data_IF_151470250250
#
_entry.id   IF_151470250250
#
_cell.length_a   1.000
_cell.length_b   1.000
_cell.length_c   1.000
_cell.angle_alpha   90.00
_cell.angle_beta   90.00
_cell.angle_gamma   90.00
#
_symmetry.space_group_name_H-M   'P 1'
#
loop_
_entity.id
_entity.type
_entity.pdbx_description
1 polymer ?
#
# COMPACT_ATOMS: atom_id res chain seq x y z
N UNK A 1 7.68 -8.78 -21.20
CA UNK A 1 8.01 -8.44 -19.80
C UNK A 1 8.18 -9.73 -19.19
N UNK A 2 8.97 -10.07 -18.61
CA UNK A 2 9.47 -11.04 -17.81
C UNK A 2 8.97 -11.10 -16.31
N UNK A 3 8.85 -12.36 -16.05
CA UNK A 3 8.35 -13.21 -14.76
C UNK A 3 8.79 -12.33 -13.81
N UNK A 4 10.38 -11.92 -13.81
CA UNK A 4 10.62 -11.32 -12.31
C UNK A 4 10.21 -9.87 -12.33
N UNK A 5 9.59 -9.36 -13.41
CA UNK A 5 8.52 -7.94 -13.02
C UNK A 5 7.61 -7.86 -12.22
N UNK A 6 6.98 -9.03 -12.92
CA UNK A 6 5.53 -9.19 -11.57
C UNK A 6 6.07 -9.92 -10.28
N UNK A 7 6.86 -10.47 -10.12
CA UNK A 7 7.49 -10.85 -8.49
C UNK A 7 7.82 -9.24 -8.24
N UNK A 8 8.73 -8.55 -8.50
CA UNK A 8 8.90 -7.49 -8.15
C UNK A 8 7.88 -6.36 -7.57
N UNK A 9 6.76 -6.44 -8.58
CA UNK A 9 5.26 -5.85 -8.28
C UNK A 9 4.84 -6.40 -6.88
N UNK A 10 4.54 -7.58 -7.04
CA UNK A 10 4.05 -8.08 -5.85
C UNK A 10 4.86 -8.16 -4.47
N UNK A 11 6.40 -8.50 -4.29
CA UNK A 11 7.28 -7.84 -3.36
C UNK A 11 6.99 -6.42 -2.76
N UNK A 12 6.78 -5.31 -4.09
CA UNK A 12 6.87 -3.76 -3.78
C UNK A 12 5.35 -3.55 -3.01
N UNK A 13 4.43 -4.12 -3.54
CA UNK A 13 2.52 -4.44 -2.77
C UNK A 13 2.76 -4.85 -1.62
N UNK A 14 3.43 -5.77 -1.04
CA UNK A 14 3.75 -6.86 0.30
C UNK A 14 4.57 -5.92 1.02
N UNK A 15 5.87 -4.89 0.59
CA UNK A 15 6.40 -3.93 1.36
C UNK A 15 5.77 -2.99 1.77
N UNK A 16 4.86 -2.41 0.49
CA UNK A 16 3.95 -1.25 1.25
C UNK A 16 3.14 -1.15 1.85
N UNK A 17 2.11 -2.72 1.52
CA UNK A 17 1.34 -3.29 2.92
C UNK A 17 2.27 -3.06 4.49
N UNK A 18 2.95 -3.71 4.56
CA UNK A 18 4.03 -3.85 5.28
C UNK A 18 4.30 -2.14 6.75
N UNK A 19 5.05 -1.60 5.62
CA UNK A 19 5.71 -0.38 5.82
C UNK A 19 4.06 0.26 6.41
N UNK A 20 3.03 0.13 5.48
CA UNK A 20 1.59 1.04 5.87
C UNK A 20 1.43 0.96 7.33
N UNK A 21 0.92 -0.59 7.58
CA UNK A 21 0.76 -1.58 9.07
C UNK A 21 1.41 -0.63 10.06
N UNK A 22 2.88 -0.40 10.08
CA UNK A 22 4.48 -0.47 10.71
C UNK A 22 4.00 1.14 11.36
N UNK A 23 4.10 2.24 9.86
CA UNK A 23 3.29 3.47 10.11
C UNK A 23 2.37 3.89 10.73
N UNK A 24 1.47 3.31 10.68
CA UNK A 24 0.29 3.60 11.59
C UNK A 24 0.27 3.02 12.80
N UNK A 25 0.75 1.98 13.07
CA UNK A 25 1.08 1.02 14.46
C UNK A 25 1.66 1.42 15.65
N UNK A 26 3.09 2.16 15.03
CA UNK A 26 4.13 2.06 15.58
C UNK A 26 4.86 3.25 15.37
N UNK A 27 5.06 3.64 14.09
CA UNK A 27 5.77 4.61 13.63
C UNK A 27 4.90 5.81 14.23
N UNK A 28 3.82 6.30 13.38
CA UNK A 28 3.12 7.38 14.14
C UNK A 28 2.91 7.78 15.35
N UNK A 29 2.46 6.67 15.81
CA UNK A 29 2.40 6.96 17.59
C UNK A 29 3.62 7.61 18.33
N UNK A 30 4.56 6.95 18.34
CA UNK A 30 5.59 7.15 18.72
C UNK A 30 6.41 8.40 17.94
N UNK A 31 6.01 9.00 17.22
CA UNK A 31 6.19 10.45 16.57
C UNK A 31 5.20 11.15 16.94
N UNK A 32 4.45 10.63 17.26
CA UNK A 32 3.15 11.31 18.27
C UNK A 32 3.59 11.93 19.72
N UNK A 33 4.58 10.95 20.56
CA UNK A 33 4.97 10.70 21.51
C UNK A 33 6.02 10.67 21.59
N UNK A 34 6.74 11.41 21.33
CA UNK A 34 8.20 12.09 21.69
C UNK A 34 8.55 11.41 23.20
N UNK A 35 9.54 10.18 23.48
CA UNK A 35 10.09 9.94 25.21
C UNK A 35 9.43 8.67 25.61
N UNK A 36 8.12 8.54 24.66
CA UNK A 36 7.27 7.28 25.39
C UNK A 36 7.84 5.90 24.43
N UNK A 37 7.97 5.09 25.22
CA UNK A 37 8.37 3.49 24.57
C UNK A 37 6.79 3.40 24.44
N UNK A 38 6.99 1.94 22.87
CA UNK A 38 5.19 1.67 22.34
C UNK A 38 4.29 1.07 23.49
N UNK A 39 4.80 0.78 24.92
CA UNK A 39 4.53 0.11 25.56
C UNK A 39 3.39 0.88 26.46
N UNK A 40 4.25 2.07 26.78
CA UNK A 40 3.64 3.11 27.37
C UNK A 40 2.86 4.03 26.65
N UNK A 41 2.48 3.78 25.29
CA UNK A 41 1.92 4.64 24.61
C UNK A 41 0.49 3.64 24.17
N UNK A 42 0.79 2.16 23.91
CA UNK A 42 -0.30 1.42 24.11
C UNK A 42 -1.17 1.60 25.37
N UNK A 43 -0.21 1.50 26.85
CA UNK A 43 -1.13 1.71 27.90
C UNK A 43 -1.59 3.02 28.32
N UNK A 44 -1.24 3.94 27.59
CA UNK A 44 -1.72 5.79 27.68
C UNK A 44 -3.38 5.35 26.79
N UNK A 45 -3.34 4.58 25.71
CA UNK A 45 -4.41 4.78 24.66
C UNK A 45 -5.46 3.70 25.86
N UNK A 46 -5.02 2.71 26.25
CA UNK A 46 -6.46 2.17 26.89
C UNK A 46 -6.66 2.83 28.19
N UNK A 47 -5.49 3.72 29.11
CA UNK A 47 -6.04 4.71 30.23
C UNK A 47 -7.12 5.64 29.68
N UNK A 48 -6.98 5.86 28.63
CA UNK A 48 -7.92 6.99 27.98
C UNK A 48 -9.11 6.45 27.26
N UNK A 49 -9.30 5.28 27.66
CA UNK A 49 -10.28 4.30 27.28
C UNK A 49 -10.44 3.82 25.71
N UNK A 50 -9.46 4.25 25.02
CA UNK A 50 -9.48 4.28 23.29
C UNK A 50 -8.84 2.55 23.26
N UNK A 51 -8.75 1.52 21.91
CA UNK A 51 -8.67 0.81 21.61
C UNK A 51 -7.24 0.70 20.57
N UNK A 52 -5.96 0.32 21.11
CA UNK A 52 -4.90 -0.13 20.08
C UNK A 52 -5.39 -0.95 18.83
N UNK A 53 -5.81 -2.02 19.65
CA UNK A 53 -5.99 -3.33 18.85
C UNK A 53 -7.05 -2.79 18.37
N UNK A 54 -8.39 -2.22 18.03
CA UNK A 54 -8.79 -1.83 16.89
C UNK A 54 -8.56 -1.11 15.87
N UNK A 55 -7.30 -0.07 16.20
CA UNK A 55 -6.58 1.01 15.17
C UNK A 55 -5.86 -0.42 14.45
N UNK A 56 -4.95 -1.65 14.89
CA UNK A 56 -3.90 -2.36 14.17
C UNK A 56 -5.06 -3.24 13.80
N UNK A 57 -5.96 -3.53 13.77
CA UNK A 57 -6.87 -4.36 13.17
C UNK A 57 -7.46 -3.93 11.87
N UNK A 58 -8.39 -2.54 12.08
CA UNK A 58 -8.38 -1.49 10.81
C UNK A 58 -7.17 -1.47 10.11
N UNK A 59 -5.83 -1.25 10.81
CA UNK A 59 -5.34 -1.05 9.48
C UNK A 59 -4.65 -2.51 8.41
N UNK A 60 -4.39 -3.33 9.22
CA UNK A 60 -4.45 -4.98 8.64
C UNK A 60 -5.49 -5.08 7.69
N UNK A 61 -7.31 -5.11 8.13
CA UNK A 61 -7.86 -5.31 6.79
C UNK A 61 -7.97 -4.40 5.88
N UNK A 62 -7.59 -3.07 5.98
CA UNK A 62 -7.34 -2.57 4.62
C UNK A 62 -6.36 -2.50 3.53
N UNK A 63 -5.00 -3.11 4.24
CA UNK A 63 -4.12 -2.73 3.62
C UNK A 63 -3.40 -4.55 3.03
N UNK A 64 -3.77 -5.58 4.26
CA UNK A 64 -2.93 -6.85 4.01
C UNK A 64 -3.98 -7.28 2.43
N UNK A 65 -5.31 -7.36 2.28
CA UNK A 65 -6.08 -7.29 0.92
C UNK A 65 -5.07 -7.14 -0.29
N UNK A 66 -4.42 -6.06 -0.11
CA UNK A 66 -4.15 -5.72 -1.58
C UNK A 66 -2.39 -6.47 -1.63
N UNK A 67 -1.98 -6.50 -0.77
CA UNK A 67 -0.87 -7.58 -0.82
C UNK A 67 -1.18 -9.27 -0.95
N UNK A 68 -2.13 -9.36 -0.20
CA UNK A 68 -2.72 -10.73 -0.88
C UNK A 68 -2.85 -11.14 -2.13
N UNK A 69 -3.57 -10.10 -2.95
CA UNK A 69 -4.11 -10.04 -4.03
C UNK A 69 -2.85 -10.03 -4.91
N UNK A 70 -2.08 -9.00 -4.70
CA UNK A 70 -0.70 -9.13 -5.69
C UNK A 70 0.32 -10.21 -5.52
N UNK A 71 0.21 -11.29 -4.40
CA UNK A 71 1.20 -12.43 -4.04
C UNK A 71 0.40 -13.65 -5.49
N UNK A 72 -1.17 -13.19 -5.01
CA UNK A 72 -2.11 -14.35 -5.79
C UNK A 72 -1.93 -14.41 -7.30
N UNK A 73 -1.84 -12.71 -7.72
CA UNK A 73 -1.44 -12.40 -9.30
C UNK A 73 -1.03 -12.56 -9.78
N UNK A 74 0.71 -12.44 -9.69
CA UNK A 74 1.94 -13.10 -9.17
C UNK A 74 1.94 -14.55 -9.73
N UNK A 75 1.65 -15.42 -8.58
CA UNK A 75 1.59 -16.75 -8.28
C UNK A 75 0.59 -17.47 -10.03
N UNK A 76 -0.13 -16.78 -9.88
CA UNK A 76 -1.10 -17.19 -11.64
C UNK A 76 -0.11 -16.67 -12.55
N UNK A 77 0.31 -15.55 -12.18
CA UNK A 77 1.50 -15.77 -14.01
C UNK A 77 2.53 -16.11 -13.75
N UNK A 78 2.68 -16.76 -12.81
CA UNK A 78 4.05 -17.83 -12.49
C UNK A 78 3.73 -18.76 -12.97
N UNK A 79 2.28 -19.28 -12.45
CA UNK A 79 2.17 -20.73 -13.19
C UNK A 79 1.57 -20.72 -14.52
N UNK A 80 1.88 -19.64 -15.51
CA UNK A 80 1.24 -19.41 -16.79
C UNK A 80 -0.22 -19.54 -17.03
N UNK A 81 -1.11 -18.65 -15.52
CA UNK A 81 -2.26 -18.79 -15.70
C UNK A 81 -2.66 -17.61 -16.26
N UNK A 82 -1.94 -16.24 -16.28
CA UNK A 82 -2.47 -14.98 -16.63
C UNK A 82 -0.76 -14.57 -17.17
N UNK A 83 -1.52 -13.71 -18.09
CA UNK A 83 0.01 -12.80 -18.63
C UNK A 83 0.87 -12.04 -17.61
N UNK A 84 2.05 -12.43 -17.58
CA UNK A 84 2.67 -11.42 -16.87
C UNK A 84 2.56 -9.92 -16.73
N UNK A 85 2.54 -9.31 -17.88
CA UNK A 85 1.87 -7.74 -18.02
C UNK A 85 0.51 -7.55 -17.20
N UNK A 86 -0.51 -8.27 -17.46
CA UNK A 86 -1.78 -7.86 -17.11
C UNK A 86 -1.54 -8.42 -15.68
N UNK A 87 -1.06 -9.30 -15.37
CA UNK A 87 -0.97 -9.54 -13.72
C UNK A 87 0.30 -7.78 -13.08
N UNK A 88 1.22 -7.96 -13.64
CA UNK A 88 1.92 -6.73 -13.17
C UNK A 88 0.76 -5.03 -13.36
N UNK A 89 0.17 -4.92 -13.86
CA UNK A 89 -0.77 -3.66 -14.55
C UNK A 89 -1.86 -3.88 -12.99
N UNK A 90 -2.36 -4.81 -13.26
CA UNK A 90 -3.26 -5.00 -11.76
C UNK A 90 -2.61 -4.31 -10.44
N UNK A 91 -1.53 -5.55 -10.18
CA UNK A 91 -0.85 -5.44 -8.94
C UNK A 91 -0.76 -3.75 -8.94
N UNK A 92 0.23 -3.20 -9.94
CA UNK A 92 0.21 -1.67 -9.82
C UNK A 92 -0.73 -0.97 -9.41
N UNK A 93 -1.70 -1.11 -10.18
CA UNK A 93 -2.89 -0.65 -9.66
C UNK A 93 -3.49 -0.65 -8.81
N UNK A 94 -3.51 -2.14 -7.59
CA UNK A 94 -3.38 -1.99 -6.16
C UNK A 94 -2.53 -1.22 -5.40
N UNK A 95 -0.71 -1.25 -5.86
CA UNK A 95 -0.70 -0.03 -5.29
C UNK A 95 -1.01 1.16 -5.35
N UNK A 96 -1.23 2.12 -6.66
CA UNK A 96 -1.96 3.19 -7.13
C UNK A 96 -2.81 3.53 -6.31
N UNK A 97 -3.65 2.77 -5.76
CA UNK A 97 -4.82 2.85 -4.56
C UNK A 97 -4.63 2.84 -3.40
N UNK A 98 -3.54 2.89 -2.92
CA UNK A 98 -2.72 2.83 -1.80
C UNK A 98 -2.93 3.92 -1.14
N UNK A 99 -2.88 5.17 -1.61
CA UNK A 99 -3.08 6.08 -0.40
C UNK A 99 -4.61 6.15 0.12
N UNK A 100 -5.50 5.62 -0.54
CA UNK A 100 -6.86 5.90 -0.20
C UNK A 100 -7.05 4.98 0.95
N UNK A 101 -6.70 3.62 0.67
CA UNK A 101 -6.49 2.89 1.42
C UNK A 101 -5.53 2.85 2.70
N UNK A 102 -4.16 3.33 2.55
CA UNK A 102 -3.74 3.98 4.14
C UNK A 102 -4.28 4.93 4.97
N UNK A 103 -5.33 6.01 3.96
CA UNK A 103 -6.07 7.02 4.83
C UNK A 103 -6.85 6.68 6.21
N UNK A 104 -7.95 5.48 5.37
CA UNK A 104 -9.14 4.77 6.08
C UNK A 104 -8.43 3.69 7.04
N UNK A 105 -7.00 3.10 6.85
CA UNK A 105 -6.69 2.47 7.42
C UNK A 105 -5.99 3.15 8.90
N UNK A 106 -5.32 4.13 8.45
CA UNK A 106 -5.16 4.89 9.79
C UNK A 106 -5.77 5.80 10.45
N UNK A 107 -7.03 6.24 10.32
CA UNK A 107 -7.78 6.69 10.68
C UNK A 107 -8.19 6.58 12.15
N UNK A 108 -8.68 5.45 12.56
CA UNK A 108 -8.93 4.68 13.93
C UNK A 108 -7.61 4.76 14.59
N UNK A 109 -6.73 4.69 14.59
CA UNK A 109 -5.25 4.59 15.31
C UNK A 109 -5.27 6.14 15.51
N UNK A 110 -4.97 6.51 14.56
CA UNK A 110 -4.77 8.24 14.93
C UNK A 110 -5.97 9.08 15.39
N UNK A 111 -7.14 8.97 15.50
CA UNK A 111 -8.16 9.24 16.96
C UNK A 111 -8.04 8.61 17.90
N UNK A 112 -7.92 7.67 17.84
CA UNK A 112 -7.20 6.59 19.29
C UNK A 112 -6.11 7.13 20.06
N UNK A 113 -5.65 7.99 19.23
CA UNK A 113 -3.91 8.63 19.99
C UNK A 113 -4.06 9.69 20.17
N UNK A 114 -4.77 10.54 18.96
CA UNK A 114 -5.89 12.08 19.51
C UNK A 114 -6.19 12.07 20.40
N UNK A 115 -7.35 11.45 21.14
CA UNK A 115 -8.13 11.29 22.01
C UNK A 115 -7.85 11.22 23.49
N UNK A 116 -6.38 9.98 23.17
CA UNK A 116 -5.50 9.46 24.83
C UNK A 116 -5.12 10.52 24.42
N UNK A 117 -4.32 11.24 24.37
CA UNK A 117 -3.15 12.17 24.31
C UNK A 117 -3.44 13.70 24.73
N UNK A 118 -5.11 13.77 23.74
CA UNK A 118 -5.59 15.19 23.46
C UNK A 118 -4.54 16.40 22.93
N UNK A 119 -4.20 15.35 21.39
CA UNK A 119 -3.10 15.93 20.37
C UNK A 119 -4.11 16.18 19.11
N UNK A 120 -4.15 16.81 18.31
CA UNK A 120 -4.54 16.62 16.61
C UNK A 120 -4.17 15.06 16.31
N UNK A 121 -4.64 14.63 15.35
CA UNK A 121 -4.09 13.25 14.22
C UNK A 121 -4.08 13.44 13.24
N UNK A 122 -2.97 14.42 12.83
CA UNK A 122 -2.30 14.49 11.75
C UNK A 122 -1.06 13.61 12.16
N UNK A 123 -0.92 13.43 10.45
CA UNK A 123 0.97 13.10 10.18
C UNK A 123 1.66 13.23 10.96
N UNK A 124 2.58 12.60 11.72
CA UNK A 124 3.56 13.82 12.53
C UNK A 124 5.45 12.31 11.25
N UNK A 125 5.15 11.52 10.84
CA UNK A 125 5.94 11.10 10.12
C UNK A 125 6.09 11.20 8.61
N UNK A 126 7.39 11.21 7.67
CA UNK A 126 7.63 11.06 5.99
C UNK A 126 6.73 9.93 5.58
N UNK A 127 6.15 8.81 6.44
CA UNK A 127 5.93 7.65 5.89
C UNK A 127 4.89 7.64 4.84
N UNK A 128 3.50 8.59 5.39
CA UNK A 128 2.50 8.81 4.52
C UNK A 128 2.97 9.63 2.61
N UNK A 129 3.40 10.49 2.65
CA UNK A 129 4.51 11.23 1.60
C UNK A 129 4.99 10.08 1.05
N UNK A 130 5.99 9.47 1.50
CA UNK A 130 7.02 8.36 1.05
C UNK A 130 5.80 7.23 0.04
N UNK A 131 4.74 6.91 0.68
CA UNK A 131 3.67 5.55 0.37
C UNK A 131 2.89 6.24 -0.89
N UNK A 132 2.44 7.59 -0.37
CA UNK A 132 2.23 8.04 -1.77
C UNK A 132 2.58 9.00 -3.10
N UNK A 133 4.08 9.09 -2.74
CA UNK A 133 4.80 9.02 -4.36
C UNK A 133 4.47 7.45 -4.97
N UNK A 134 5.12 6.55 -4.38
CA UNK A 134 5.12 5.17 -4.36
C UNK A 134 4.20 5.04 -5.48
N UNK A 135 3.05 5.61 -4.80
CA UNK A 135 1.74 5.35 -5.99
C UNK A 135 1.11 5.81 -6.75
N UNK A 136 2.46 7.43 -6.88
CA UNK A 136 1.86 7.87 -7.92
C UNK A 136 2.67 7.62 -8.93
N UNK A 137 3.95 6.75 -8.61
CA UNK A 137 4.88 6.41 -9.12
C UNK A 137 4.25 5.10 -9.98
N UNK A 138 3.28 4.13 -9.69
CA UNK A 138 2.79 3.14 -9.94
C UNK A 138 1.63 3.66 -10.98
N UNK A 139 0.77 4.72 -10.89
CA UNK A 139 -0.06 5.45 -12.00
C UNK A 139 0.93 5.93 -12.85
N UNK A 140 1.59 6.40 -13.08
CA UNK A 140 2.36 6.79 -14.20
C UNK A 140 3.06 5.23 -14.97
N UNK A 141 3.63 4.09 -14.47
CA UNK A 141 3.77 2.96 -14.62
C UNK A 141 2.79 2.36 -15.65
N UNK A 142 1.46 2.40 -14.89
CA UNK A 142 0.29 2.03 -15.48
C UNK A 142 0.14 2.61 -16.78
N UNK A 143 -0.17 3.60 -16.37
CA UNK A 143 -0.15 4.44 -18.06
C UNK A 143 0.83 4.35 -19.27
N UNK A 144 1.94 4.21 -18.36
CA UNK A 144 3.43 3.96 -19.77
C UNK A 144 2.94 2.46 -20.19
N UNK A 145 2.55 1.75 -19.12
CA UNK A 145 2.58 -0.04 -19.99
C UNK A 145 1.46 0.08 -20.46
N UNK A 146 0.11 0.00 -20.64
CA UNK A 146 -1.12 0.55 -21.29
C UNK A 146 -0.89 1.16 -22.18
N UNK A 147 -0.21 2.45 -22.57
CA UNK A 147 0.33 2.70 -23.43
C UNK A 147 0.91 2.10 -25.07
N UNK A 148 2.01 1.45 -24.16
CA UNK A 148 3.33 0.85 -24.87
C UNK A 148 2.51 -0.32 -25.22
N UNK A 149 1.53 -1.50 -24.50
CA UNK A 149 0.80 -2.54 -25.23
C UNK A 149 -0.09 -1.83 -26.35
N UNK A 150 -1.04 -1.14 -26.15
CA UNK A 150 -1.95 -0.44 -27.00
C UNK A 150 -0.84 -0.14 -28.42
N UNK A 151 -0.22 0.63 -28.54
CA UNK A 151 0.88 0.76 -29.59
C UNK A 151 1.32 -0.44 -30.26
N UNK A 152 2.25 -1.38 -29.57
CA UNK A 152 2.91 -2.97 -29.81
C UNK A 152 1.34 -3.42 -30.46
N UNK A 153 0.08 -3.73 -30.23
CA UNK A 153 -0.73 -4.23 -31.06
C UNK A 153 -1.29 -3.56 -32.40
N UNK A 154 -1.06 -1.89 -32.00
CA UNK A 154 -1.94 -1.82 -33.65
C UNK A 154 -0.56 -1.60 -34.56
N UNK A 155 0.99 -1.20 -34.53
CA UNK A 155 2.07 -1.92 -34.69
C UNK A 155 1.76 -3.28 -35.78
N UNK A 156 1.50 -4.31 -35.02
CA UNK A 156 1.23 -5.27 -35.28
C UNK A 156 0.47 -5.99 -36.47
N UNK A 157 -1.03 -5.27 -36.23
CA UNK A 157 -2.32 -5.16 -37.07
C UNK A 157 -1.82 -4.43 -38.11
N UNK A 158 -0.86 -3.55 -38.57
CA UNK A 158 -0.58 -3.21 -39.99
C UNK A 158 -0.13 -3.63 -40.85
N UNK A 159 -0.71 -4.05 -42.02
CA UNK A 159 -0.78 -4.77 -43.17
C UNK A 159 0.59 -4.73 -43.96
N UNK A 160 1.69 -5.47 -44.12
CA UNK A 160 2.83 -5.37 -44.90
C UNK A 160 2.44 -5.13 -46.34
N UNK A 161 2.88 -3.37 -46.50
CA UNK A 161 2.35 -3.04 -47.93
C UNK A 161 3.71 -3.55 -48.66
N UNK A 162 3.46 -4.91 -49.55
CA UNK A 162 4.13 -4.93 -50.72
C UNK A 162 3.62 -4.21 -51.46
#
# INVERSE_FOLDING_TARGET
>A
MTKPVTVLAALAAVAYAAVGILSITVWEPMAAMPGLSHDEIVAGIAAGGESHSAGATAAVVCLAPGAIAAVALAALAIAGRMRPLTATVWILGIVALGPIAYFWAGFPMGMAVADAFLIGGASRTPVPYALAAVSALAVALVVILCVADARGRLRAAAPVTE
#
